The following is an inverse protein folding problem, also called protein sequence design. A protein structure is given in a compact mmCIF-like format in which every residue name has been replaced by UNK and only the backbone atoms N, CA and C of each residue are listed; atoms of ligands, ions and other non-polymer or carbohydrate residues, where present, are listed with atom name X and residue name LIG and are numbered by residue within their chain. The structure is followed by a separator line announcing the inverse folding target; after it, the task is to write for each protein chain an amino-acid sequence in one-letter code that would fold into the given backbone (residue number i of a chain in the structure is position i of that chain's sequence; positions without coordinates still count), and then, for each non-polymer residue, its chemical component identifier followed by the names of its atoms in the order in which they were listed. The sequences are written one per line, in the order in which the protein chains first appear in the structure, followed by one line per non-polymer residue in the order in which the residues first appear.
data_IF_171157970686
#
_entry.id   IF_171157970686
#
_cell.length_a   1.000
_cell.length_b   1.000
_cell.length_c   1.000
_cell.angle_alpha   90.00
_cell.angle_beta   90.00
_cell.angle_gamma   90.00
#
_symmetry.space_group_name_H-M   'P 1'
#
loop_
_entity.id
_entity.type
_entity.pdbx_description
1 polymer ?
#
# COMPACT_ATOMS: atom_id res chain seq x y z
N UNK A 1 14.16 -40.66 -5.43
CA UNK A 1 13.48 -39.35 -6.04
C UNK A 1 11.95 -39.22 -6.01
N UNK A 2 11.83 -40.45 -6.94
CA UNK A 2 10.44 -40.71 -7.36
C UNK A 2 9.49 -41.30 -6.59
N UNK A 3 9.79 -41.53 -5.33
CA UNK A 3 9.20 -42.19 -4.26
C UNK A 3 8.37 -40.86 -3.47
N UNK A 4 9.32 -40.16 -3.33
CA UNK A 4 9.15 -39.04 -2.33
C UNK A 4 8.19 -38.23 -3.18
N UNK A 5 8.35 -37.90 -4.43
CA UNK A 5 7.62 -37.58 -5.23
C UNK A 5 6.03 -37.60 -4.99
N UNK A 6 5.67 -38.92 -5.66
CA UNK A 6 4.61 -39.87 -5.40
C UNK A 6 3.77 -39.79 -3.75
N UNK A 7 4.78 -39.57 -2.89
CA UNK A 7 3.98 -39.05 -1.17
C UNK A 7 3.78 -37.57 -0.83
N UNK A 8 3.87 -37.15 -2.19
CA UNK A 8 3.72 -35.43 -1.92
C UNK A 8 4.85 -35.03 -0.95
N UNK A 9 5.88 -35.41 -1.03
CA UNK A 9 7.05 -34.64 -0.06
C UNK A 9 7.99 -33.81 -0.68
N UNK A 10 8.07 -34.07 -1.64
CA UNK A 10 8.37 -32.84 -2.87
C UNK A 10 7.19 -32.19 -4.35
N UNK A 11 7.66 -31.41 -4.62
CA UNK A 11 7.18 -30.69 -5.82
C UNK A 11 8.29 -30.42 -6.58
N UNK A 12 7.78 -30.71 -7.98
CA UNK A 12 9.26 -30.77 -9.08
C UNK A 12 8.75 -29.48 -9.70
N UNK A 13 9.50 -28.39 -9.88
CA UNK A 13 9.10 -27.41 -10.63
C UNK A 13 10.99 -27.12 -11.55
N UNK A 14 10.38 -27.34 -13.09
CA UNK A 14 11.95 -27.82 -13.61
C UNK A 14 12.84 -28.11 -13.01
N UNK A 15 14.16 -28.62 -12.97
CA UNK A 15 15.14 -29.28 -12.38
C UNK A 15 15.21 -29.10 -10.94
N UNK A 16 14.62 -28.69 -10.02
CA UNK A 16 14.64 -28.69 -8.82
C UNK A 16 13.60 -28.77 -7.81
N UNK A 17 13.97 -29.67 -6.69
CA UNK A 17 12.58 -30.16 -6.11
C UNK A 17 11.97 -29.43 -4.70
N UNK A 18 11.38 -28.56 -4.26
CA UNK A 18 10.97 -28.07 -3.09
C UNK A 18 9.69 -29.00 -2.10
N UNK A 19 10.54 -28.70 -1.29
CA UNK A 19 9.21 -29.18 -0.31
C UNK A 19 7.59 -28.47 -0.21
N UNK A 20 7.00 -28.66 -0.19
CA UNK A 20 5.33 -28.32 -0.35
C UNK A 20 5.30 -26.93 0.53
N UNK A 21 5.96 -26.81 1.36
CA UNK A 21 6.14 -25.69 2.29
C UNK A 21 6.90 -24.52 1.91
N UNK A 22 7.92 -24.68 0.94
CA UNK A 22 9.14 -23.89 0.34
C UNK A 22 8.41 -23.25 -0.97
N UNK A 23 7.70 -24.37 -1.51
CA UNK A 23 6.86 -23.86 -3.05
C UNK A 23 6.16 -22.64 -2.53
N UNK A 24 5.09 -22.89 -1.30
CA UNK A 24 4.29 -22.07 -1.05
C UNK A 24 4.52 -21.00 -0.75
N UNK A 25 6.05 -20.86 0.03
CA UNK A 25 6.39 -19.63 0.33
C UNK A 25 7.02 -18.71 -0.98
N UNK A 26 7.46 -19.24 -1.40
CA UNK A 26 8.34 -18.72 -2.63
C UNK A 26 7.41 -17.85 -3.81
N UNK A 27 6.11 -18.83 -3.79
CA UNK A 27 4.52 -18.06 -4.46
C UNK A 27 3.92 -17.25 -3.44
N UNK A 28 3.68 -17.04 -2.74
CA UNK A 28 3.54 -16.15 -1.91
C UNK A 28 4.18 -14.63 -1.62
N UNK A 29 5.77 -14.85 -1.87
CA UNK A 29 6.47 -14.25 -2.07
C UNK A 29 6.38 -13.07 -3.18
N UNK A 30 6.46 -14.16 -4.57
CA UNK A 30 5.71 -13.70 -5.66
C UNK A 30 4.89 -12.48 -6.02
N UNK A 31 3.86 -13.20 -5.24
CA UNK A 31 2.33 -12.73 -4.75
C UNK A 31 2.56 -11.13 -4.49
N UNK A 32 3.38 -11.34 -3.05
CA UNK A 32 3.56 -10.02 -2.20
C UNK A 32 4.13 -8.70 -3.14
N UNK A 33 5.60 -9.32 -4.00
CA UNK A 33 6.02 -8.79 -4.72
C UNK A 33 5.04 -7.73 -5.65
N UNK A 34 4.34 -8.28 -6.17
CA UNK A 34 3.82 -7.99 -7.54
C UNK A 34 2.40 -7.23 -6.75
N UNK A 35 1.92 -7.66 -5.77
CA UNK A 35 1.41 -6.37 -4.94
C UNK A 35 1.98 -5.35 -5.09
N UNK A 36 3.21 -5.43 -4.45
CA UNK A 36 3.77 -4.29 -3.80
C UNK A 36 4.25 -3.58 -5.30
N UNK A 37 4.76 -3.81 -6.05
CA UNK A 37 4.94 -3.25 -7.51
C UNK A 37 3.75 -2.17 -7.53
N UNK A 38 2.49 -3.34 -8.00
CA UNK A 38 1.14 -2.63 -8.80
C UNK A 38 0.82 -1.35 -7.51
N UNK A 39 1.02 -1.60 -6.49
CA UNK A 39 0.90 -0.36 -5.75
C UNK A 39 1.82 1.02 -5.61
N UNK A 40 3.17 0.69 -6.35
CA UNK A 40 3.97 1.84 -6.18
C UNK A 40 3.44 2.05 -7.87
N UNK A 41 3.41 1.50 -8.72
CA UNK A 41 3.17 2.35 -9.79
C UNK A 41 1.88 2.54 -10.22
N UNK A 42 0.93 2.53 -9.61
CA UNK A 42 -0.27 2.83 -9.19
C UNK A 42 -0.12 4.73 -8.72
N UNK A 43 1.02 5.00 -8.11
CA UNK A 43 1.27 6.41 -7.43
C UNK A 43 0.01 6.54 -6.42
N UNK A 44 -0.19 7.69 -6.33
CA UNK A 44 -1.57 8.33 -5.47
C UNK A 44 -2.97 7.59 -5.41
N UNK A 45 -2.98 7.10 -6.98
CA UNK A 45 -4.04 5.89 -7.19
C UNK A 45 -4.22 5.10 -6.11
N UNK A 46 -4.30 5.06 -5.08
CA UNK A 46 -4.81 4.01 -4.35
C UNK A 46 -5.63 3.13 -4.33
N UNK A 47 -5.40 1.56 -4.59
CA UNK A 47 -6.41 0.85 -4.81
C UNK A 47 -6.82 0.22 -3.69
N UNK A 48 -8.13 -0.51 -3.99
CA UNK A 48 -9.07 -1.38 -3.25
C UNK A 48 -8.61 -3.14 -3.39
N UNK A 49 -8.56 -3.71 -2.41
CA UNK A 49 -8.57 -5.14 -2.55
C UNK A 49 -8.95 -5.62 -3.29
N UNK A 50 -10.20 -5.63 -4.13
CA UNK A 50 -11.23 -6.34 -5.31
C UNK A 50 -10.63 -5.69 -6.72
N UNK A 51 -10.20 -4.55 -6.58
CA UNK A 51 -9.34 -4.07 -7.65
C UNK A 51 -7.90 -5.06 -7.94
N UNK A 52 -7.25 -4.95 -6.66
CA UNK A 52 -5.67 -5.22 -6.56
C UNK A 52 -6.29 -7.02 -6.88
N UNK A 53 -7.13 -7.57 -6.48
CA UNK A 53 -7.44 -8.91 -6.80
C UNK A 53 -7.70 -9.42 -8.55
N UNK A 54 -8.53 -8.34 -8.60
CA UNK A 54 -9.09 -8.64 -10.47
C UNK A 54 -8.39 -8.17 -11.11
N UNK A 55 -7.00 -7.12 -11.02
CA UNK A 55 -5.28 -6.88 -11.87
C UNK A 55 -4.83 -7.64 -11.74
N UNK A 56 -4.30 -8.67 -10.75
CA UNK A 56 -3.52 -9.81 -10.31
C UNK A 56 -4.06 -11.05 -10.51
N UNK A 57 -5.60 -11.11 -10.73
CA UNK A 57 -5.93 -12.51 -10.76
C UNK A 57 -6.07 -13.54 -9.78
N UNK A 58 -6.11 -12.64 -8.73
CA UNK A 58 -5.85 -13.39 -7.65
C UNK A 58 -6.90 -13.66 -6.55
N UNK A 59 -7.48 -14.61 -5.66
CA UNK A 59 -8.00 -14.99 -4.73
C UNK A 59 -8.07 -13.50 -3.86
N UNK A 60 -9.38 -13.30 -3.57
CA UNK A 60 -9.87 -12.08 -2.86
C UNK A 60 -9.57 -12.37 -1.41
N UNK A 61 -9.45 -13.83 -1.35
CA UNK A 61 -8.80 -14.02 0.34
C UNK A 61 -7.60 -13.83 0.57
N UNK A 62 -6.73 -14.33 -0.71
CA UNK A 62 -5.62 -14.42 -0.15
C UNK A 62 -4.58 -12.87 -0.29
N UNK A 63 -5.27 -12.14 -1.70
CA UNK A 63 -4.87 -10.65 -1.55
C UNK A 63 -5.30 -9.75 -0.19
N UNK A 64 -6.21 -10.02 0.74
CA UNK A 64 -6.06 -9.39 2.27
C UNK A 64 -5.67 -10.08 3.06
N UNK A 65 -5.29 -10.83 2.96
CA UNK A 65 -3.86 -11.59 4.01
C UNK A 65 -3.20 -11.04 3.71
N UNK A 66 -2.27 -11.12 2.55
CA UNK A 66 -1.32 -10.39 2.10
C UNK A 66 -1.23 -8.70 2.37
N UNK A 67 -2.39 -8.27 2.01
CA UNK A 67 -2.37 -6.75 2.50
C UNK A 67 -2.29 -6.45 3.59
N UNK A 68 -2.68 -7.50 4.26
CA UNK A 68 -2.83 -7.42 6.03
C UNK A 68 -1.95 -7.20 6.67
N UNK A 69 -0.94 -8.07 6.00
CA UNK A 69 0.77 -8.26 6.33
C UNK A 69 1.75 -7.62 5.96
N UNK A 70 1.30 -6.55 4.85
CA UNK A 70 2.14 -5.52 4.38
C UNK A 70 1.63 -4.30 5.21
N UNK A 71 0.65 -4.43 5.37
CA UNK A 71 0.35 -3.27 6.35
C UNK A 71 1.19 -2.98 7.84
N UNK A 72 0.70 -4.63 8.28
CA UNK A 72 1.58 -5.02 9.30
C UNK A 72 3.00 -4.63 9.61
N UNK A 73 3.55 -4.97 8.32
CA UNK A 73 5.49 -4.44 8.25
C UNK A 73 5.39 -3.18 7.70
N UNK A 74 4.60 -2.42 7.71
CA UNK A 74 4.78 -0.59 7.66
C UNK A 74 5.17 -0.30 5.68
N UNK A 75 4.72 -1.77 4.91
CA UNK A 75 5.00 -1.54 3.50
C UNK A 75 4.05 -0.59 2.74
N UNK A 76 2.79 -1.00 3.41
CA UNK A 76 1.34 -0.38 2.67
C UNK A 76 0.78 0.45 3.76
N UNK A 77 0.07 1.54 3.66
CA UNK A 77 -1.03 1.91 4.24
C UNK A 77 -2.21 1.93 3.73
N UNK A 78 -2.58 1.57 4.59
CA UNK A 78 -4.36 1.63 4.50
C UNK A 78 -5.42 3.16 5.10
N UNK A 79 -5.26 3.62 3.61
CA UNK A 79 -6.59 4.87 3.64
C UNK A 79 -7.72 4.92 3.69
N UNK A 80 -8.54 5.45 4.76
CA UNK A 80 -9.83 5.01 5.27
C UNK A 80 -10.53 3.17 5.22
N UNK A 81 -8.99 2.26 5.47
CA UNK A 81 -9.66 1.28 5.88
C UNK A 81 -10.04 0.54 4.41
N UNK A 82 -10.06 0.78 3.44
CA UNK A 82 -10.21 0.17 2.15
C UNK A 82 -9.47 0.69 1.10
N UNK A 83 -8.17 1.86 0.71
CA UNK A 83 -7.65 1.86 -0.07
C UNK A 83 -6.41 1.67 0.34
N UNK A 84 -5.43 1.06 -0.40
CA UNK A 84 -4.22 0.81 -0.20
C UNK A 84 -3.08 1.87 -1.11
N UNK A 85 -2.14 2.68 -0.45
CA UNK A 85 -1.05 3.18 -0.91
C UNK A 85 0.17 2.33 -0.30
N UNK A 86 0.98 2.55 -1.34
CA UNK A 86 2.75 2.32 -1.62
C UNK A 86 3.27 3.10 -0.01
N UNK A 87 4.29 2.97 0.79
CA UNK A 87 4.93 3.79 1.91
C UNK A 87 5.83 4.57 0.97
N UNK A 88 6.64 4.05 0.12
CA UNK A 88 7.14 4.84 -0.79
C UNK A 88 6.72 6.25 -1.50
N UNK A 89 4.96 6.00 -2.00
CA UNK A 89 3.90 6.97 -2.12
C UNK A 89 3.79 7.69 -1.05
N UNK A 90 3.68 7.42 -0.16
CA UNK A 90 3.28 8.17 0.63
C UNK A 90 4.54 9.22 2.17
N UNK A 91 5.56 8.88 1.70
CA UNK A 91 6.89 9.86 1.95
C UNK A 91 7.06 10.41 1.15
N UNK A 92 7.01 10.39 -0.44
CA UNK A 92 6.74 11.76 -1.40
C UNK A 92 5.89 12.68 -1.20
N UNK A 93 4.53 12.27 -0.91
CA UNK A 93 3.54 12.81 0.20
C UNK A 93 4.00 13.94 1.28
N UNK A 94 4.48 13.08 2.02
CA UNK A 94 5.37 13.47 3.23
C UNK A 94 6.26 14.61 3.16
N UNK A 95 7.28 14.32 2.50
CA UNK A 95 8.21 15.44 1.68
C UNK A 95 7.40 16.54 1.15
N UNK A 96 6.23 16.18 0.10
CA UNK A 96 5.89 17.45 -0.26
C UNK A 96 5.03 18.61 1.00
N UNK A 97 4.60 17.77 1.85
CA UNK A 97 3.80 18.59 2.80
C UNK A 97 4.82 19.22 3.94
N UNK A 98 5.85 18.36 4.03
CA UNK A 98 7.02 19.32 4.94
C UNK A 98 7.51 20.60 4.01
N UNK A 99 7.69 20.56 2.60
CA UNK A 99 8.00 21.79 1.95
C UNK A 99 6.81 22.82 1.84
N UNK A 100 5.61 22.61 1.16
CA UNK A 100 4.53 23.55 1.79
C UNK A 100 4.73 23.70 3.02
N UNK A 101 4.96 23.35 4.07
CA UNK A 101 4.88 24.47 5.50
C UNK A 101 6.03 24.66 5.55
N UNK A 102 6.67 25.11 5.01
CA UNK A 102 8.08 25.91 5.38
C UNK A 102 7.55 27.14 4.46
N UNK A 103 7.12 27.84 3.88
CA UNK A 103 6.40 28.81 3.31
C UNK A 103 4.81 28.83 3.65
N UNK A 104 3.80 27.98 4.10
CA UNK A 104 2.62 28.60 4.80
C UNK A 104 2.03 27.63 6.02
N UNK A 105 1.26 28.36 6.49
CA UNK A 105 0.96 28.54 7.94
C UNK A 105 0.08 27.30 7.81
N UNK A 106 -0.75 26.88 6.69
CA UNK A 106 -1.70 26.15 6.54
C UNK A 106 -1.98 25.20 5.18
N UNK A 107 -2.08 24.62 4.81
CA UNK A 107 -2.10 23.21 3.75
C UNK A 107 -2.54 23.96 2.58
N UNK A 108 -2.48 24.21 1.86
CA UNK A 108 -3.18 24.51 0.00
C UNK A 108 -4.40 22.97 -0.06
N UNK A 109 -5.53 22.81 -0.37
CA UNK A 109 -5.81 21.84 -0.73
C UNK A 109 -5.66 21.75 -2.10
N UNK A 110 -5.61 22.78 -2.89
CA UNK A 110 -5.72 22.84 -4.15
C UNK A 110 -4.00 22.57 -4.85
N UNK A 111 -3.17 22.92 -3.84
CA UNK A 111 -1.87 22.67 -4.14
C UNK A 111 -2.13 21.35 -3.89
N UNK A 112 -2.43 20.86 -2.84
CA UNK A 112 -2.34 18.83 -2.59
C UNK A 112 -3.03 18.17 -3.71
N UNK A 113 -4.33 18.59 -4.45
CA UNK A 113 -5.06 18.04 -4.97
C UNK A 113 -4.27 17.99 -6.84
N UNK A 114 -3.67 19.30 -6.78
CA UNK A 114 -3.01 19.34 -7.92
C UNK A 114 -1.36 18.27 -8.11
N UNK A 115 -0.58 18.30 -6.79
CA UNK A 115 0.26 17.49 -6.29
C UNK A 115 -0.02 15.72 -6.63
N UNK A 116 -1.43 15.43 -5.93
CA UNK A 116 -1.97 14.05 -6.42
C UNK A 116 -2.52 13.48 -7.08
N UNK A 117 -3.16 14.78 -8.18
CA UNK A 117 -4.06 14.03 -8.53
C UNK A 117 -5.53 13.50 -8.53
N UNK A 118 -5.70 13.74 -6.99
CA UNK A 118 -6.39 12.65 -6.69
C UNK A 118 -8.25 13.42 -6.67
N UNK A 119 -9.11 12.50 -7.08
CA UNK A 119 -10.09 13.24 -6.61
C UNK A 119 -10.77 13.32 -5.65
N UNK A 120 -12.22 14.53 -5.41
CA UNK A 120 -12.60 14.30 -3.91
C UNK A 120 -12.89 12.75 -3.22
N UNK A 121 -13.37 11.67 -4.05
CA UNK A 121 -13.53 11.26 -3.41
C UNK A 121 -12.13 10.46 -2.90
N UNK A 122 -11.36 10.39 -3.22
CA UNK A 122 -9.76 9.98 -2.38
C UNK A 122 -9.20 10.74 -1.81
N UNK A 123 -9.17 12.37 -2.03
CA UNK A 123 -8.57 13.15 -1.46
C UNK A 123 -9.07 13.30 -0.16
N UNK A 124 -10.66 13.41 -0.06
CA UNK A 124 -11.15 13.04 1.39
C UNK A 124 -10.80 12.25 2.44
N UNK A 125 -10.57 11.28 2.16
CA UNK A 125 -10.23 9.91 3.04
C UNK A 125 -8.52 9.78 3.25
N UNK A 126 -7.63 10.81 2.27
CA UNK A 126 -6.46 10.77 2.50
C UNK A 126 -6.46 12.13 3.49
N UNK A 127 -6.76 13.28 3.24
CA UNK A 127 -6.86 14.19 4.33
C UNK A 127 -7.48 14.09 5.64
N UNK A 128 -8.07 12.66 6.06
CA UNK A 128 -8.93 12.33 7.23
C UNK A 128 -7.47 11.27 7.91
N UNK A 129 -6.92 10.51 6.95
CA UNK A 129 -5.99 9.72 7.12
C UNK A 129 -4.70 10.47 7.72
N UNK A 130 -4.05 12.31 7.00
CA UNK A 130 -3.03 12.55 7.58
C UNK A 130 -3.28 13.12 9.04
N UNK A 131 -4.83 13.54 9.12
CA UNK A 131 -5.48 14.20 10.22
C UNK A 131 -4.95 13.20 11.56
N UNK A 132 -5.11 11.77 11.12
CA UNK A 132 -5.36 10.78 11.91
C UNK A 132 -4.02 10.34 12.66
N UNK A 133 -2.56 10.03 11.81
CA UNK A 133 -1.67 9.90 11.42
C UNK A 133 -1.08 11.29 12.54
N UNK A 134 -1.45 12.17 12.67
CA UNK A 134 -1.29 13.72 13.25
C UNK A 134 -0.20 13.82 12.25
N UNK A 135 0.07 13.70 10.86
CA UNK A 135 0.79 14.64 9.94
C UNK A 135 0.19 16.17 9.57
N UNK A 136 -1.03 15.82 9.64
CA UNK A 136 -1.71 17.67 10.09
C UNK A 136 -2.75 17.41 10.74
N UNK A 137 -2.76 18.91 11.17
CA UNK A 137 -4.53 19.32 11.63
C UNK A 137 -5.26 20.06 11.60
N UNK A 138 -6.45 19.07 12.00
CA UNK A 138 -7.60 20.04 11.25
C UNK A 138 -7.71 21.01 12.17
N UNK A 139 -7.88 22.21 11.82
CA UNK A 139 -8.78 23.55 12.14
C UNK A 139 -9.96 24.46 11.63
N UNK A 140 -11.00 24.20 11.34
CA UNK A 140 -11.83 24.19 10.72
C UNK A 140 -11.95 24.26 9.66
N UNK A 141 -11.77 24.82 8.51
CA UNK A 141 -11.67 24.59 7.51
C UNK A 141 -10.52 24.18 6.77
N UNK A 142 -9.26 24.57 7.96
CA UNK A 142 -7.48 24.48 6.99
C UNK A 142 -7.10 23.10 7.79
N UNK A 143 -5.77 22.81 7.37
CA UNK A 143 -5.26 22.25 8.00
C UNK A 143 -4.03 22.93 8.03
N UNK A 144 -3.04 22.47 9.02
CA UNK A 144 -1.98 22.77 10.40
C UNK A 144 -0.95 21.73 10.28
N UNK A 145 0.50 22.48 10.35
CA UNK A 145 1.23 21.06 10.49
C UNK A 145 1.02 20.27 11.54
N UNK A 146 0.95 19.29 11.18
CA UNK A 146 0.92 18.08 12.43
C UNK A 146 2.05 17.37 13.46
N UNK A 147 2.27 17.11 14.47
CA UNK A 147 3.54 16.94 15.27
C UNK A 147 4.51 15.94 14.60
N UNK A 148 3.95 15.29 13.82
CA UNK A 148 4.62 14.06 13.25
C UNK A 148 5.47 14.22 11.60
N UNK A 149 5.09 15.47 11.36
CA UNK A 149 6.06 16.08 10.40
C UNK A 149 6.79 16.79 10.64
N UNK A 150 8.30 16.16 10.82
CA UNK A 150 9.65 16.74 11.56
C UNK A 150 10.20 17.29 10.20
#
# INVERSE_FOLDING_TARGET
LQRMVNRQLLIQADDRYFTPEMANLEQRQKQTEAISRLLLESGFQALKSDQIAEKLQLPSKEVKALLTNLVKQGKLHSIAGIFYLHDQTLQKLLDFLKEEFKEKSALDIASLKNFTGLTRKLLIPLLEYLDQKQFTRRSGDKRLKGPMLN
#
